data_IF_621931124942
#
_entry.id   IF_621931124942
#
_cell.length_a   1.000
_cell.length_b   1.000
_cell.length_c   1.000
_cell.angle_alpha   90.00
_cell.angle_beta   90.00
_cell.angle_gamma   90.00
#
_symmetry.space_group_name_H-M   'P 1'
#
loop_
_entity.id
_entity.type
_entity.pdbx_description
1 polymer ?
#
# COMPACT_ATOMS: atom_id res chain seq x y z
N UNK A 1 -61.76 66.85 -11.57
CA UNK A 1 -60.70 66.79 -10.46
C UNK A 1 -59.50 65.47 -10.27
N UNK A 2 -58.36 65.92 -10.22
CA UNK A 2 -56.79 64.97 -10.64
C UNK A 2 -56.95 64.38 -12.04
N UNK A 3 -56.25 65.01 -12.57
CA UNK A 3 -54.78 65.10 -13.09
C UNK A 3 -53.84 63.58 -12.84
N UNK A 4 -53.25 62.86 -13.59
CA UNK A 4 -52.00 63.35 -14.68
C UNK A 4 -51.50 62.21 -15.50
N UNK A 5 -51.18 62.47 -16.73
CA UNK A 5 -50.29 62.01 -17.51
C UNK A 5 -49.33 60.88 -17.07
N UNK A 6 -49.36 59.96 -18.12
CA UNK A 6 -48.05 58.87 -18.05
C UNK A 6 -46.87 59.79 -18.94
N UNK A 7 -46.16 59.29 -18.86
CA UNK A 7 -44.63 59.44 -19.63
C UNK A 7 -43.66 58.40 -19.70
N UNK A 8 -42.91 57.70 -20.76
CA UNK A 8 -41.95 56.53 -20.91
C UNK A 8 -40.64 57.66 -20.52
N UNK A 9 -39.30 57.72 -21.03
CA UNK A 9 -38.58 56.26 -21.21
C UNK A 9 -37.22 55.95 -20.93
N UNK A 10 -36.44 55.15 -21.06
CA UNK A 10 -34.87 54.99 -21.29
C UNK A 10 -33.78 54.68 -20.37
N UNK A 11 -32.81 54.22 -21.22
CA UNK A 11 -31.31 54.04 -20.60
C UNK A 11 -31.06 53.43 -19.26
N UNK A 12 -29.88 52.99 -18.90
CA UNK A 12 -28.34 52.82 -19.84
C UNK A 12 -27.53 52.88 -19.56
N UNK A 13 -26.75 51.53 -18.28
CA UNK A 13 -25.71 51.60 -17.54
C UNK A 13 -24.75 50.56 -17.54
N UNK A 14 -23.89 50.62 -18.49
CA UNK A 14 -22.64 50.76 -18.08
C UNK A 14 -21.66 49.44 -17.72
N UNK A 15 -20.80 48.78 -18.61
CA UNK A 15 -19.63 47.46 -17.91
C UNK A 15 -18.98 48.48 -17.01
N UNK A 16 -18.54 47.51 -15.87
CA UNK A 16 -17.51 47.72 -14.63
C UNK A 16 -16.79 46.76 -15.11
N UNK A 17 -15.29 46.82 -15.33
CA UNK A 17 -14.21 45.80 -15.66
C UNK A 17 -13.98 45.51 -14.30
N UNK A 18 -13.44 44.09 -13.36
CA UNK A 18 -13.00 43.61 -12.62
C UNK A 18 -11.68 43.49 -12.88
N UNK A 19 -10.69 44.04 -12.44
CA UNK A 19 -9.11 43.51 -12.52
C UNK A 19 -8.94 42.12 -11.90
N UNK A 20 -8.14 41.48 -12.51
CA UNK A 20 -7.91 40.14 -12.41
C UNK A 20 -6.60 39.89 -11.15
N UNK A 21 -6.73 39.56 -10.28
CA UNK A 21 -5.82 39.28 -8.95
C UNK A 21 -5.35 38.25 -9.44
N UNK A 22 -3.81 37.78 -10.41
CA UNK A 22 -2.84 37.00 -10.71
C UNK A 22 -2.54 36.78 -8.90
N UNK A 23 -2.88 35.28 -8.83
CA UNK A 23 -2.21 34.50 -7.22
C UNK A 23 -0.40 34.03 -8.02
N UNK A 24 0.50 34.57 -7.79
CA UNK A 24 1.44 33.70 -8.23
C UNK A 24 2.19 32.99 -7.14
N UNK A 25 2.36 31.76 -7.19
CA UNK A 25 2.29 30.69 -6.46
C UNK A 25 4.16 31.02 -5.78
N UNK A 26 3.99 31.53 -4.39
CA UNK A 26 5.62 31.65 -3.85
C UNK A 26 6.26 30.24 -3.57
N UNK A 27 7.30 30.52 -4.67
CA UNK A 27 8.69 29.44 -4.66
C UNK A 27 9.16 29.22 -3.16
N UNK A 28 9.45 28.54 -2.67
CA UNK A 28 10.02 27.71 -1.48
C UNK A 28 11.20 27.64 -1.97
N UNK A 29 12.41 28.73 -2.33
CA UNK A 29 13.72 28.60 -2.60
C UNK A 29 14.21 28.07 -0.63
N UNK A 30 15.26 26.60 -1.13
CA UNK A 30 15.72 26.09 0.59
C UNK A 30 17.17 27.27 0.05
N UNK A 31 17.52 27.46 1.86
CA UNK A 31 18.45 28.58 2.37
C UNK A 31 19.71 27.17 1.36
N UNK A 32 21.25 28.27 1.40
CA UNK A 32 22.09 26.79 0.83
C UNK A 32 22.69 26.42 2.05
N UNK A 33 23.39 25.32 1.82
CA UNK A 33 24.34 24.63 3.05
C UNK A 33 25.03 25.76 3.75
N UNK A 34 25.42 25.75 5.41
CA UNK A 34 26.48 26.54 5.91
C UNK A 34 27.00 25.67 6.77
N UNK A 35 28.05 24.87 6.78
CA UNK A 35 28.60 23.83 7.54
C UNK A 35 29.14 24.81 8.64
N UNK A 36 28.80 24.12 9.70
CA UNK A 36 29.88 24.35 10.56
C UNK A 36 30.92 23.77 11.02
N UNK A 37 32.23 24.09 11.34
CA UNK A 37 33.16 23.81 11.89
C UNK A 37 33.46 23.42 13.59
N UNK A 38 34.06 22.65 13.37
CA UNK A 38 34.91 22.14 14.61
C UNK A 38 34.13 22.77 16.26
N UNK A 39 33.37 21.87 16.57
CA UNK A 39 33.60 22.01 18.27
C UNK A 39 34.15 20.66 19.18
N UNK A 40 34.83 20.87 19.90
CA UNK A 40 36.41 20.03 20.76
C UNK A 40 35.52 19.30 21.70
N UNK A 41 35.93 17.40 21.28
CA UNK A 41 35.48 16.71 21.95
C UNK A 41 36.14 16.54 23.47
N UNK A 42 35.16 16.66 24.65
CA UNK A 42 35.32 16.45 25.83
C UNK A 42 35.03 14.93 26.19
N UNK A 43 35.84 14.10 27.06
CA UNK A 43 35.13 12.39 26.97
C UNK A 43 34.48 12.77 28.30
N UNK A 44 33.27 12.04 28.19
CA UNK A 44 32.48 11.47 29.38
C UNK A 44 33.19 10.17 29.77
N UNK A 45 33.38 10.03 30.83
CA UNK A 45 33.65 8.23 31.68
C UNK A 45 32.70 7.15 31.05
N UNK A 46 32.72 6.11 31.37
CA UNK A 46 31.54 5.20 31.22
C UNK A 46 31.39 4.92 32.51
N UNK A 47 30.11 4.83 32.92
CA UNK A 47 29.05 3.95 33.85
C UNK A 47 29.27 2.94 33.70
N UNK A 48 30.28 1.98 33.96
CA UNK A 48 30.21 0.22 34.21
C UNK A 48 28.69 -0.45 34.96
N UNK A 49 27.90 -0.89 33.88
CA UNK A 49 26.83 -2.15 34.40
C UNK A 49 27.15 -2.92 34.47
N UNK A 50 27.59 -3.63 35.37
CA UNK A 50 28.15 -5.40 35.61
C UNK A 50 26.30 -5.86 35.53
N UNK A 51 26.47 -7.37 34.28
CA UNK A 51 25.99 -8.15 34.23
C UNK A 51 26.59 -9.39 33.92
N UNK A 52 26.44 -10.12 34.89
CA UNK A 52 26.62 -11.47 35.07
C UNK A 52 26.30 -12.19 34.17
N UNK A 53 26.74 -12.56 33.06
CA UNK A 53 26.33 -13.80 32.44
C UNK A 53 27.24 -15.30 32.74
N UNK A 54 26.16 -16.26 33.35
CA UNK A 54 26.58 -17.69 33.84
C UNK A 54 26.10 -18.17 32.47
N UNK A 55 27.74 -18.92 31.59
CA UNK A 55 27.51 -19.42 30.64
C UNK A 55 27.14 -21.41 30.71
N UNK A 56 26.22 -21.65 30.23
CA UNK A 56 25.95 -23.51 30.48
C UNK A 56 26.83 -23.97 29.39
N UNK A 57 27.89 -24.64 29.45
CA UNK A 57 28.48 -25.35 28.00
C UNK A 57 27.98 -26.56 28.62
N UNK A 58 27.17 -26.73 27.55
CA UNK A 58 26.50 -28.65 26.86
C UNK A 58 27.38 -29.03 26.11
N UNK A 59 28.14 -29.76 25.89
CA UNK A 59 29.08 -30.81 25.32
C UNK A 59 28.18 -31.77 24.82
N UNK A 60 27.82 -31.11 23.65
CA UNK A 60 27.13 -33.06 22.63
C UNK A 60 28.22 -33.86 22.25
N UNK A 61 28.29 -35.26 22.65
CA UNK A 61 28.88 -36.24 22.15
C UNK A 61 28.49 -36.68 20.76
N UNK A 62 28.86 -36.45 19.53
CA UNK A 62 28.69 -36.73 18.55
C UNK A 62 29.17 -38.43 18.37
N UNK A 63 28.06 -39.15 17.96
CA UNK A 63 28.72 -41.04 17.70
C UNK A 63 28.63 -40.73 16.37
N UNK A 64 29.07 -41.57 15.51
CA UNK A 64 29.34 -42.16 13.94
C UNK A 64 28.34 -43.13 13.77
N UNK A 65 26.97 -42.57 13.10
CA UNK A 65 26.25 -44.22 12.66
C UNK A 65 26.94 -44.43 10.96
N UNK A 66 27.53 -45.39 11.26
CA UNK A 66 28.12 -46.10 9.78
C UNK A 66 26.59 -47.37 9.75
N UNK A 67 26.06 -46.85 8.22
CA UNK A 67 25.35 -47.81 7.62
C UNK A 67 23.66 -47.53 7.13
N UNK A 68 23.54 -47.15 6.05
CA UNK A 68 22.97 -48.05 5.13
C UNK A 68 22.75 -46.93 3.92
N UNK A 69 23.12 -47.16 2.70
CA UNK A 69 22.54 -47.09 1.50
C UNK A 69 21.26 -47.19 1.12
N UNK A 70 20.58 -46.14 0.83
CA UNK A 70 19.55 -46.17 0.77
C UNK A 70 19.11 -46.90 -0.89
N UNK A 71 18.06 -47.65 -1.26
CA UNK A 71 17.78 -47.75 -3.09
C UNK A 71 17.48 -46.61 -3.41
N UNK A 72 18.21 -46.49 -4.95
CA UNK A 72 17.62 -45.37 -5.96
C UNK A 72 15.91 -45.26 -5.93
N UNK A 73 15.41 -44.70 -5.64
CA UNK A 73 13.71 -44.44 -5.99
C UNK A 73 13.19 -44.39 -7.60
N UNK A 74 13.30 -45.15 -8.26
CA UNK A 74 12.50 -45.26 -9.25
C UNK A 74 11.25 -43.87 -9.40
N UNK A 75 11.39 -42.93 -10.53
CA UNK A 75 11.06 -42.47 -10.78
C UNK A 75 9.00 -42.90 -11.25
N UNK A 76 7.98 -42.74 -10.39
CA UNK A 76 6.96 -42.99 -11.39
C UNK A 76 6.22 -42.19 -12.08
N UNK A 77 6.19 -42.53 -13.35
CA UNK A 77 5.83 -42.02 -14.72
C UNK A 77 4.55 -42.03 -14.44
N UNK A 78 3.85 -41.23 -15.00
CA UNK A 78 2.09 -41.00 -15.33
C UNK A 78 1.11 -40.66 -13.85
N UNK A 79 1.27 -39.34 -13.54
CA UNK A 79 -0.08 -38.86 -13.09
C UNK A 79 -1.07 -38.52 -13.85
N UNK A 80 -2.49 -39.51 -13.91
CA UNK A 80 -3.64 -39.72 -14.36
C UNK A 80 -4.04 -37.95 -14.44
N UNK A 81 -4.92 -37.95 -15.05
CA UNK A 81 -5.35 -36.33 -14.86
C UNK A 81 -6.70 -36.01 -13.93
N UNK A 82 -5.95 -35.68 -13.07
CA UNK A 82 -7.61 -35.17 -12.09
C UNK A 82 -8.76 -34.38 -12.81
N UNK A 83 -9.51 -35.03 -12.43
CA UNK A 83 -11.03 -34.32 -12.93
C UNK A 83 -11.82 -33.32 -12.15
N UNK A 84 -10.74 -32.02 -12.60
CA UNK A 84 -11.39 -30.60 -12.32
C UNK A 84 -12.53 -30.19 -13.12
N UNK A 85 -13.32 -30.87 -13.01
CA UNK A 85 -14.78 -30.25 -13.64
C UNK A 85 -15.73 -29.97 -12.52
N UNK A 86 -15.38 -29.75 -11.26
CA UNK A 86 -16.06 -29.28 -10.64
C UNK A 86 -15.91 -27.92 -10.77
N UNK A 87 -16.82 -27.63 -11.70
CA UNK A 87 -18.33 -25.92 -11.41
C UNK A 87 -17.43 -24.76 -11.39
N UNK A 88 -16.73 -24.15 -12.62
CA UNK A 88 -16.44 -23.23 -12.73
C UNK A 88 -17.83 -22.24 -13.10
N UNK A 89 -19.32 -22.84 -13.34
CA UNK A 89 -20.53 -22.77 -13.66
C UNK A 89 -20.91 -21.98 -12.10
N UNK A 90 -20.34 -22.41 -11.35
CA UNK A 90 -20.99 -21.90 -9.78
C UNK A 90 -19.88 -20.75 -9.25
N UNK A 91 -18.78 -20.46 -9.53
CA UNK A 91 -17.99 -19.12 -9.56
C UNK A 91 -18.70 -18.02 -10.17
N UNK A 92 -19.25 -18.38 -11.05
CA UNK A 92 -19.91 -16.88 -12.17
C UNK A 92 -21.35 -16.61 -11.32
N UNK A 93 -21.76 -17.44 -10.82
CA UNK A 93 -23.08 -17.61 -10.97
C UNK A 93 -23.00 -16.45 -8.68
N UNK A 94 -22.30 -16.78 -8.75
CA UNK A 94 -22.48 -16.17 -6.98
C UNK A 94 -22.03 -14.43 -7.54
N UNK A 95 -21.21 -14.11 -8.58
CA UNK A 95 -21.09 -12.67 -8.74
C UNK A 95 -22.22 -12.00 -9.36
N UNK A 96 -23.37 -12.21 -9.52
CA UNK A 96 -24.10 -11.14 -10.27
C UNK A 96 -25.07 -10.75 -8.60
N UNK A 97 -24.85 -10.99 -7.57
CA UNK A 97 -25.83 -10.17 -6.45
C UNK A 97 -24.67 -10.64 -5.13
N UNK A 98 -23.58 -11.09 -5.50
CA UNK A 98 -22.65 -11.80 -3.98
C UNK A 98 -21.88 -10.90 -3.29
N UNK A 99 -21.20 -11.13 -2.23
CA UNK A 99 -20.11 -10.58 -1.50
C UNK A 99 -19.01 -10.09 -2.19
N UNK A 100 -18.60 -9.38 -1.50
CA UNK A 100 -17.07 -8.47 -2.75
C UNK A 100 -15.71 -8.60 -2.10
N UNK A 101 -14.97 -9.42 -2.22
CA UNK A 101 -13.38 -9.47 -1.92
C UNK A 101 -13.02 -7.98 -0.92
N UNK A 102 -12.17 -8.24 0.20
CA UNK A 102 -12.43 -7.38 0.86
C UNK A 102 -10.43 -7.72 1.08
N UNK A 103 -9.82 -6.29 0.96
CA UNK A 103 -8.43 -6.29 1.11
C UNK A 103 -7.75 -6.22 2.79
N UNK A 104 -6.82 -6.86 3.29
CA UNK A 104 -6.88 -6.75 5.19
C UNK A 104 -5.50 -6.21 4.43
N UNK A 105 -4.45 -4.93 4.16
CA UNK A 105 -3.19 -4.72 3.76
C UNK A 105 -2.49 -4.23 5.23
N UNK A 106 -1.50 -5.23 5.58
CA UNK A 106 -0.19 -5.20 6.97
C UNK A 106 0.30 -3.95 6.64
N UNK A 107 0.49 -2.76 7.70
CA UNK A 107 1.25 -1.74 7.07
C UNK A 107 2.15 -1.83 6.87
N UNK A 108 3.62 -0.52 6.98
CA UNK A 108 5.04 -0.47 6.78
C UNK A 108 5.68 -2.34 7.04
N UNK A 109 5.73 -3.13 6.54
CA UNK A 109 5.83 -4.31 6.51
C UNK A 109 7.61 -4.15 5.95
N UNK A 110 8.37 -3.97 7.01
CA UNK A 110 9.95 -3.89 6.54
C UNK A 110 10.99 -5.06 6.63
N UNK A 111 10.35 -5.74 7.19
CA UNK A 111 11.30 -7.38 7.85
C UNK A 111 10.46 -8.37 7.68
N UNK A 112 11.74 -9.20 6.96
CA UNK A 112 10.99 -10.72 6.49
C UNK A 112 10.14 -11.19 7.96
N UNK A 113 10.41 -11.48 9.09
CA UNK A 113 9.84 -11.79 9.88
C UNK A 113 8.51 -11.10 10.37
N UNK A 114 8.11 -9.67 9.98
CA UNK A 114 7.36 -8.84 9.88
C UNK A 114 6.09 -9.35 8.68
N UNK A 115 6.99 -9.99 7.17
CA UNK A 115 6.00 -10.75 6.58
C UNK A 115 5.74 -12.37 6.79
N UNK A 116 6.37 -13.10 7.78
CA UNK A 116 5.49 -14.14 8.39
C UNK A 116 4.11 -13.63 9.52
N UNK A 117 4.91 -13.04 10.44
CA UNK A 117 3.61 -12.49 10.89
C UNK A 117 2.34 -11.99 10.48
N UNK A 118 2.57 -11.33 9.63
CA UNK A 118 1.47 -10.15 9.32
C UNK A 118 0.36 -11.75 8.29
N UNK A 119 1.53 -12.54 7.90
CA UNK A 119 0.46 -13.98 6.89
C UNK A 119 0.15 -14.68 8.02
N UNK A 120 0.52 -15.16 9.22
CA UNK A 120 0.49 -16.06 10.09
C UNK A 120 -1.11 -14.62 10.85
N UNK A 121 -1.04 -13.65 11.09
CA UNK A 121 -2.21 -13.05 11.61
C UNK A 121 -3.30 -13.37 10.64
N UNK A 122 -3.03 -13.28 9.54
CA UNK A 122 -4.29 -13.43 8.34
C UNK A 122 -4.20 -12.25 7.48
N UNK A 123 -2.90 -10.98 7.45
CA UNK A 123 -2.82 -10.42 6.61
C UNK A 123 -3.29 -10.82 5.16
N UNK A 124 -4.09 -10.37 3.81
CA UNK A 124 -4.13 -11.30 2.52
C UNK A 124 -3.25 -10.21 1.27
N UNK A 125 -2.33 -8.97 1.85
CA UNK A 125 -1.69 -8.30 1.32
C UNK A 125 -1.09 -7.44 2.23
N UNK A 126 0.60 -6.61 1.85
CA UNK A 126 1.16 -6.29 2.52
C UNK A 126 1.75 -4.44 1.96
N UNK A 127 1.18 -3.83 2.80
CA UNK A 127 2.55 -2.38 1.99
C UNK A 127 3.52 -2.17 2.69
N UNK A 128 4.29 -1.80 2.20
CA UNK A 128 6.44 -2.28 1.77
C UNK A 128 6.50 -0.72 1.62
N UNK A 129 7.43 0.25 2.49
CA UNK A 129 7.80 1.77 1.57
C UNK A 129 9.43 0.62 1.47
N UNK A 130 9.49 1.63 0.04
CA UNK A 130 10.25 1.30 -0.66
C UNK A 130 11.36 2.17 -0.82
N UNK A 131 12.57 2.52 -0.72
CA UNK A 131 13.72 3.51 -0.76
C UNK A 131 14.33 3.00 -1.14
N UNK A 132 15.44 3.43 -2.45
CA UNK A 132 16.31 3.34 -2.91
C UNK A 132 17.59 3.66 -2.49
N UNK A 133 18.55 2.88 -2.13
CA UNK A 133 19.98 3.59 -2.14
C UNK A 133 21.17 3.20 -2.97
N UNK A 134 22.13 3.46 -2.78
CA UNK A 134 23.64 3.75 -3.90
C UNK A 134 23.70 1.97 -3.94
N UNK A 135 23.05 0.91 -3.73
CA UNK A 135 23.32 -0.54 -3.84
C UNK A 135 21.88 -1.19 -3.97
N UNK A 136 21.06 -0.33 -3.46
CA UNK A 136 19.93 -1.37 -3.94
C UNK A 136 18.49 -0.71 -3.21
N UNK A 137 16.99 -1.37 -3.41
CA UNK A 137 15.88 -0.89 -2.80
C UNK A 137 16.13 -1.57 -0.87
N UNK A 138 15.43 -0.55 -0.45
CA UNK A 138 14.97 -1.52 0.95
C UNK A 138 13.66 -0.98 1.20
N UNK A 139 13.33 -2.58 2.14
CA UNK A 139 12.12 -2.26 2.73
C UNK A 139 12.06 -0.69 4.04
N UNK A 140 11.94 0.20 3.61
CA UNK A 140 12.63 1.40 4.40
C UNK A 140 11.60 2.46 3.99
N UNK A 141 10.35 3.37 5.40
CA UNK A 141 9.85 4.39 5.60
C UNK A 141 10.54 6.01 5.09
N UNK A 142 11.87 5.87 6.03
CA UNK A 142 12.28 7.57 6.45
C UNK A 142 13.34 7.59 5.51
N UNK A 143 14.00 6.64 4.58
CA UNK A 143 15.08 6.48 4.01
C UNK A 143 16.33 7.06 4.57
N UNK A 144 16.45 6.86 6.08
CA UNK A 144 17.77 7.24 6.78
C UNK A 144 17.88 5.62 6.99
N UNK A 145 20.04 5.96 7.32
CA UNK A 145 20.32 4.67 7.76
C UNK A 145 20.06 3.25 9.25
N UNK A 146 19.08 4.35 10.17
CA UNK A 146 19.26 3.68 10.78
C UNK A 146 17.45 3.12 11.07
N UNK A 147 16.56 2.94 9.55
CA UNK A 147 15.26 2.85 9.23
C UNK A 147 15.21 1.99 8.28
N UNK A 148 16.24 1.56 7.61
CA UNK A 148 16.25 0.50 6.84
C UNK A 148 16.44 -1.16 7.69
N UNK A 149 14.90 -1.74 6.49
CA UNK A 149 14.70 -2.47 7.14
C UNK A 149 15.40 -3.74 5.93
N UNK A 150 14.64 -4.71 5.81
CA UNK A 150 15.59 -5.65 4.40
C UNK A 150 15.30 -5.16 3.37
N UNK A 151 16.35 -5.74 2.62
CA UNK A 151 16.33 -5.79 1.19
C UNK A 151 14.95 -6.04 0.29
N UNK A 152 14.77 -5.16 -1.13
CA UNK A 152 13.55 -5.48 -1.63
C UNK A 152 13.92 -6.92 -1.97
N UNK A 153 15.01 -7.59 -2.57
CA UNK A 153 15.31 -9.04 -2.63
C UNK A 153 14.88 -9.99 -1.71
N UNK A 154 15.10 -9.27 -0.67
CA UNK A 154 15.03 -10.62 0.78
C UNK A 154 13.36 -10.59 1.03
N UNK A 155 12.89 -9.53 0.85
CA UNK A 155 11.80 -9.27 1.23
C UNK A 155 10.36 -10.02 0.11
N UNK A 156 11.22 -9.76 -1.00
CA UNK A 156 10.20 -10.54 -2.24
C UNK A 156 10.51 -12.15 -2.08
N UNK A 157 11.64 -12.45 -1.51
CA UNK A 157 11.88 -13.90 -1.65
C UNK A 157 11.38 -14.57 -0.48
N UNK A 158 11.23 -14.01 0.56
CA UNK A 158 10.08 -14.29 2.10
C UNK A 158 8.83 -14.15 1.51
N UNK A 159 7.98 -13.36 1.02
CA UNK A 159 6.71 -13.24 0.57
C UNK A 159 6.71 -14.54 -0.46
N UNK A 160 7.50 -14.39 -1.80
CA UNK A 160 7.22 -15.39 -2.95
C UNK A 160 7.14 -17.02 -1.54
N UNK A 161 8.18 -17.13 -0.78
CA UNK A 161 8.45 -18.37 -0.12
C UNK A 161 7.12 -18.61 0.62
N UNK A 162 6.46 -17.70 1.49
CA UNK A 162 5.55 -17.66 2.32
C UNK A 162 4.22 -18.01 1.36
N UNK A 163 3.75 -17.86 0.45
CA UNK A 163 2.96 -17.82 -0.87
C UNK A 163 3.18 -19.19 -1.58
N UNK A 164 4.21 -19.65 -1.71
CA UNK A 164 4.46 -21.18 -1.94
C UNK A 164 4.30 -22.21 -0.89
N UNK A 165 4.40 -22.04 0.48
CA UNK A 165 3.94 -22.41 1.14
C UNK A 165 2.32 -22.82 2.12
N UNK A 166 1.66 -21.90 1.20
CA UNK A 166 0.02 -22.09 0.89
C UNK A 166 -0.53 -20.42 1.61
N UNK A 167 0.37 -19.71 2.03
CA UNK A 167 -0.38 -18.45 2.37
C UNK A 167 -0.94 -17.83 1.79
N UNK A 168 -2.03 -17.44 2.10
CA UNK A 168 -3.06 -16.40 1.38
C UNK A 168 -2.67 -14.64 0.93
N UNK A 169 -1.41 -14.87 0.48
CA UNK A 169 -0.92 -13.30 -0.13
C UNK A 169 -1.21 -13.40 -1.37
N UNK A 170 -1.83 -11.95 -1.54
CA UNK A 170 -2.40 -11.75 -3.16
C UNK A 170 -1.62 -10.72 -4.03
N UNK A 171 -1.44 -9.80 -3.10
CA UNK A 171 -0.19 -8.59 -3.88
C UNK A 171 0.53 -7.73 -2.55
N UNK A 172 1.28 -7.16 -2.87
CA UNK A 172 2.19 -6.40 -2.04
C UNK A 172 1.84 -5.08 -2.69
N UNK A 173 1.96 -3.70 -1.57
CA UNK A 173 1.94 -2.32 -2.17
C UNK A 173 3.16 -1.82 -1.77
N UNK A 174 4.03 -1.79 -2.98
CA UNK A 174 5.35 -1.09 -2.83
C UNK A 174 5.23 0.82 -2.74
N UNK A 175 5.29 1.42 -1.22
CA UNK A 175 4.91 2.27 -1.50
C UNK A 175 6.21 3.51 -1.77
N UNK A 176 6.69 4.13 -2.54
CA UNK A 176 7.62 4.33 -3.21
C UNK A 176 7.88 5.93 -2.89
N UNK A 177 8.65 5.83 -1.75
CA UNK A 177 9.49 7.06 -1.25
C UNK A 177 10.43 7.92 -1.74
N UNK A 178 10.97 7.48 -3.19
CA UNK A 178 12.21 8.26 -3.84
C UNK A 178 12.25 7.27 -5.16
N UNK A 179 11.10 7.38 -6.14
CA UNK A 179 11.23 6.45 -7.33
C UNK A 179 11.62 6.86 -8.38
N UNK A 180 12.16 8.48 -8.51
CA UNK A 180 13.44 9.28 -9.69
C UNK A 180 14.91 8.45 -8.73
N UNK A 181 15.53 7.95 -7.78
CA UNK A 181 16.69 7.95 -7.59
C UNK A 181 17.67 7.94 -8.92
N UNK A 182 17.37 7.26 -9.36
CA UNK A 182 18.21 6.94 -10.16
C UNK A 182 17.71 7.01 -11.81
N UNK A 183 17.98 7.65 -12.93
CA UNK A 183 17.47 8.27 -13.92
C UNK A 183 18.20 6.74 -15.06
N UNK A 184 19.10 5.84 -14.65
CA UNK A 184 19.97 4.76 -15.59
C UNK A 184 18.84 4.01 -15.32
N UNK A 185 18.03 3.64 -16.66
CA UNK A 185 17.12 2.21 -16.61
C UNK A 185 17.91 1.10 -16.41
N UNK A 186 18.92 0.90 -16.41
CA UNK A 186 19.76 -0.38 -16.02
C UNK A 186 20.25 -0.17 -15.05
N UNK A 187 20.34 0.43 -13.87
CA UNK A 187 20.50 0.42 -12.69
C UNK A 187 19.56 -0.56 -11.77
N UNK A 188 20.16 -1.02 -10.78
CA UNK A 188 19.66 -1.83 -9.99
C UNK A 188 18.21 -1.17 -8.54
N UNK A 189 19.22 0.33 -8.55
CA UNK A 189 18.35 1.66 -7.76
C UNK A 189 17.61 2.30 -8.82
N UNK A 190 17.16 1.90 -9.91
CA UNK A 190 16.15 2.60 -11.14
C UNK A 190 14.79 1.97 -10.38
N UNK A 191 13.81 2.90 -10.88
CA UNK A 191 12.36 2.60 -10.85
C UNK A 191 12.29 1.04 -11.64
N UNK A 192 13.06 0.67 -12.83
CA UNK A 192 12.78 -0.49 -13.73
C UNK A 192 13.66 -1.57 -13.06
N UNK A 193 14.60 -1.04 -12.41
CA UNK A 193 15.25 -2.15 -11.56
C UNK A 193 14.33 -2.73 -10.42
N UNK A 194 13.53 -1.90 -9.72
CA UNK A 194 12.58 -2.35 -9.01
C UNK A 194 11.71 -3.30 -9.17
N UNK A 195 10.95 -3.10 -10.98
CA UNK A 195 10.00 -3.72 -11.24
C UNK A 195 10.62 -5.11 -11.73
N UNK A 196 11.45 -4.68 -12.57
CA UNK A 196 12.42 -6.32 -12.80
C UNK A 196 12.63 -7.01 -11.86
N UNK A 197 13.13 -6.65 -10.69
CA UNK A 197 13.36 -7.72 -9.43
C UNK A 197 11.56 -8.04 -8.91
N UNK A 198 10.76 -7.38 -9.13
CA UNK A 198 9.63 -7.45 -8.09
C UNK A 198 8.83 -8.73 -9.35
N UNK A 199 8.74 -8.65 -10.62
CA UNK A 199 8.66 -9.65 -11.41
C UNK A 199 9.69 -10.71 -11.63
N UNK A 200 10.48 -11.07 -10.98
CA UNK A 200 11.32 -12.18 -11.55
C UNK A 200 11.22 -12.94 -10.11
N UNK A 201 10.62 -12.49 -8.90
CA UNK A 201 10.82 -13.08 -8.07
C UNK A 201 8.94 -13.35 -7.54
N UNK A 202 8.21 -11.66 -7.85
CA UNK A 202 6.35 -12.35 -6.90
C UNK A 202 6.43 -12.34 -8.15
N UNK A 203 6.32 -12.65 -9.31
CA UNK A 203 5.13 -12.82 -10.49
C UNK A 203 4.99 -14.68 -10.44
N UNK A 204 6.47 -15.44 -10.45
CA UNK A 204 6.29 -17.08 -10.59
C UNK A 204 5.93 -17.34 -9.29
N UNK A 205 5.46 -16.65 -8.09
CA UNK A 205 4.31 -16.97 -6.97
C UNK A 205 3.57 -17.09 -7.27
N UNK A 206 2.68 -16.19 -8.15
CA UNK A 206 1.60 -15.51 -8.46
C UNK A 206 1.08 -14.53 -7.37
N UNK A 207 2.07 -13.60 -6.95
CA UNK A 207 1.61 -12.41 -6.28
C UNK A 207 1.90 -11.52 -7.05
N UNK A 208 0.86 -10.29 -6.80
CA UNK A 208 0.35 -9.07 -7.85
C UNK A 208 1.40 -7.68 -7.41
N UNK A 209 1.56 -6.84 -7.50
CA UNK A 209 2.36 -5.37 -7.42
C UNK A 209 1.86 -4.73 -7.38
N UNK A 210 1.20 -3.82 -6.54
CA UNK A 210 0.64 -2.71 -6.74
C UNK A 210 1.46 -1.46 -6.74
N UNK A 211 1.72 -0.36 -7.23
CA UNK A 211 3.10 0.69 -7.67
C UNK A 211 2.14 2.00 -6.57
N UNK A 212 2.72 2.01 -5.66
CA UNK A 212 2.23 3.14 -4.61
C UNK A 212 2.84 4.35 -4.87
N UNK A 213 2.41 5.56 -4.97
CA UNK A 213 2.74 7.57 -5.64
C UNK A 213 1.80 7.96 -4.72
N UNK A 214 2.62 9.20 -4.51
CA UNK A 214 1.95 10.01 -3.41
C UNK A 214 1.74 11.35 -4.09
N UNK A 215 0.53 11.96 -4.15
CA UNK A 215 0.90 13.41 -4.61
C UNK A 215 0.35 13.61 -6.05
N UNK A 216 0.74 14.45 -6.77
CA UNK A 216 0.74 15.26 -8.35
C UNK A 216 1.87 13.97 -9.00
N UNK A 217 1.76 13.06 -9.48
CA UNK A 217 2.99 12.47 -10.21
C UNK A 217 2.46 12.04 -11.64
N UNK A 218 1.69 12.85 -11.87
CA UNK A 218 1.95 12.45 -13.61
C UNK A 218 2.92 12.84 -14.56
N UNK A 219 3.63 14.07 -13.92
CA UNK A 219 4.92 14.41 -14.86
C UNK A 219 5.97 13.63 -14.02
N UNK A 220 5.80 13.00 -13.23
CA UNK A 220 7.06 12.42 -12.90
C UNK A 220 7.65 11.08 -13.65
N UNK A 221 8.98 10.73 -14.22
CA UNK A 221 9.48 10.00 -14.74
C UNK A 221 9.28 8.66 -14.49
N UNK A 222 9.02 8.42 -12.80
CA UNK A 222 9.39 6.47 -12.91
C UNK A 222 7.44 6.45 -12.95
N UNK A 223 6.56 7.28 -12.59
CA UNK A 223 5.18 7.36 -12.70
C UNK A 223 4.84 6.78 -14.27
N UNK A 224 5.61 7.55 -15.78
CA UNK A 224 5.15 7.52 -16.59
C UNK A 224 5.81 5.78 -17.27
N UNK A 225 6.80 5.41 -16.85
CA UNK A 225 7.29 4.55 -16.96
C UNK A 225 7.01 3.11 -16.09
N UNK A 226 6.48 3.23 -15.24
CA UNK A 226 5.22 2.36 -14.70
C UNK A 226 4.28 2.26 -15.34
N UNK A 227 3.48 3.31 -15.18
CA UNK A 227 2.14 2.99 -16.44
C UNK A 227 2.44 2.44 -17.60
N UNK A 228 3.37 3.55 -18.63
CA UNK A 228 3.49 2.81 -19.89
C UNK A 228 3.51 1.40 -19.70
N UNK A 229 4.29 0.28 -18.80
CA UNK A 229 4.78 -1.24 -18.63
C UNK A 229 3.81 -2.05 -17.78
N UNK A 230 3.19 -1.73 -17.83
CA UNK A 230 2.32 -2.41 -16.55
C UNK A 230 1.25 -3.62 -17.45
N UNK A 231 1.54 -4.82 -16.88
CA UNK A 231 1.54 -6.18 -17.04
C UNK A 231 0.21 -6.69 -16.25
N UNK A 232 -0.81 -7.56 -16.36
CA UNK A 232 -1.42 -8.23 -15.79
C UNK A 232 -1.48 -8.24 -14.41
N UNK A 233 -0.15 -8.11 -14.06
CA UNK A 233 -0.03 -8.67 -12.54
C UNK A 233 0.43 -7.29 -11.98
N UNK A 234 0.47 -5.96 -12.35
CA UNK A 234 0.49 -5.21 -11.74
C UNK A 234 -0.31 -3.72 -12.37
N UNK A 235 -0.30 -2.69 -10.99
CA UNK A 235 -1.11 -1.75 -10.71
C UNK A 235 -0.50 -0.44 -10.48
N UNK A 236 -1.53 0.83 -10.54
CA UNK A 236 -0.61 2.02 -9.86
C UNK A 236 -1.82 2.27 -8.59
N UNK A 237 -1.66 2.82 -7.44
CA UNK A 237 -1.57 3.14 -6.40
C UNK A 237 -1.70 5.12 -6.36
N UNK A 238 -2.97 5.82 -6.38
CA UNK A 238 -2.07 7.15 -5.85
C UNK A 238 -3.02 7.19 -4.82
N UNK A 239 -1.99 8.29 -3.69
CA UNK A 239 -2.84 8.63 -2.52
C UNK A 239 -2.91 10.31 -2.50
N UNK A 240 -4.30 10.31 -2.41
CA UNK A 240 -4.97 12.23 -2.63
C UNK A 240 -6.57 12.31 -2.30
N UNK A 241 -7.06 13.23 -2.67
CA UNK A 241 -8.19 13.71 -2.93
C UNK A 241 -9.19 13.03 -4.41
N UNK A 242 -10.12 12.43 -4.35
CA UNK A 242 -11.24 11.58 -5.07
C UNK A 242 -10.81 12.45 -6.63
N UNK A 243 -10.99 13.39 -6.54
CA UNK A 243 -11.50 14.44 -7.73
C UNK A 243 -9.94 14.59 -8.58
N UNK A 244 -8.90 14.73 -7.49
CA UNK A 244 -7.90 15.34 -7.99
C UNK A 244 -7.10 13.87 -8.70
N UNK A 245 -7.01 12.89 -7.96
CA UNK A 245 -6.72 11.69 -8.60
C UNK A 245 -7.13 11.12 -9.61
N UNK A 246 -8.52 11.14 -9.76
CA UNK A 246 -9.44 10.62 -10.89
C UNK A 246 -8.93 11.68 -12.12
N UNK A 247 -8.49 12.99 -11.97
CA UNK A 247 -8.32 13.96 -13.08
C UNK A 247 -6.86 13.50 -13.56
N UNK A 248 -5.74 12.84 -12.56
CA UNK A 248 -4.30 12.25 -12.82
C UNK A 248 -4.86 11.22 -13.73
N UNK A 249 -5.57 10.25 -13.04
CA UNK A 249 -5.89 9.25 -14.26
C UNK A 249 -6.24 9.01 -15.30
N UNK A 250 -7.27 10.10 -15.44
CA UNK A 250 -7.91 10.56 -16.73
C UNK A 250 -6.85 11.02 -17.69
N UNK A 251 -6.10 11.97 -17.35
CA UNK A 251 -5.22 12.65 -18.10
C UNK A 251 -3.91 12.00 -18.42
N UNK A 252 -3.92 10.81 -17.45
CA UNK A 252 -2.19 10.13 -18.05
C UNK A 252 -2.34 9.04 -16.79
N UNK A 253 -3.16 8.23 -16.83
CA UNK A 253 -3.10 6.58 -15.82
C UNK A 253 -2.79 5.86 -16.94
N UNK A 254 -3.13 4.49 -16.27
CA UNK A 254 -3.28 3.31 -16.98
C UNK A 254 -4.51 3.49 -17.77
N UNK A 255 -4.71 2.85 -19.01
CA UNK A 255 -5.86 3.13 -19.51
C UNK A 255 -7.15 1.90 -18.93
N UNK A 256 -6.51 0.99 -18.79
CA UNK A 256 -7.65 0.13 -17.55
C UNK A 256 -7.78 0.46 -16.33
N UNK A 257 -9.32 0.61 -16.10
CA UNK A 257 -9.13 1.53 -14.85
C UNK A 257 -9.04 0.34 -13.43
N UNK A 258 -9.39 -0.93 -14.00
CA UNK A 258 -9.02 -2.16 -12.95
C UNK A 258 -7.58 -1.66 -12.51
N UNK A 259 -6.70 -1.08 -13.06
CA UNK A 259 -5.02 -1.17 -12.88
C UNK A 259 -4.57 0.50 -12.19
N UNK A 260 -6.01 1.10 -11.71
CA UNK A 260 -5.99 2.19 -11.17
C UNK A 260 -6.50 1.82 -9.83
N UNK A 261 -5.82 2.59 -8.51
CA UNK A 261 -5.81 2.28 -7.34
C UNK A 261 -6.21 3.52 -6.73
N UNK A 262 -7.03 4.05 -5.58
CA UNK A 262 -6.97 5.50 -5.01
C UNK A 262 -6.49 4.94 -3.66
N UNK A 263 -6.23 5.43 -3.12
CA UNK A 263 -5.56 5.31 -1.60
C UNK A 263 -6.01 7.24 -1.16
N UNK A 264 -6.74 6.94 0.58
CA UNK A 264 -6.93 8.33 1.40
C UNK A 264 -6.70 7.87 2.69
N UNK A 265 -5.81 8.58 3.45
CA UNK A 265 -5.57 8.14 5.05
C UNK A 265 -4.87 9.49 5.51
N UNK A 266 -4.71 9.16 6.59
CA UNK A 266 -3.65 9.96 7.30
C UNK A 266 -3.04 8.96 8.91
N UNK A 267 -1.92 9.04 9.23
CA UNK A 267 -1.34 8.25 10.71
C UNK A 267 -2.10 8.49 11.79
N UNK A 268 -3.06 9.01 11.68
CA UNK A 268 -4.03 9.44 12.78
C UNK A 268 -5.64 9.60 11.80
N UNK A 269 -5.93 8.64 11.28
CA UNK A 269 -7.57 9.24 10.86
C UNK A 269 -8.23 10.47 11.43
N UNK A 270 -8.61 10.17 13.39
CA UNK A 270 -9.11 10.87 13.65
C UNK A 270 -9.55 12.21 13.41
N UNK A 271 -8.41 12.98 13.04
CA UNK A 271 -7.87 14.39 13.14
C UNK A 271 -8.49 14.62 11.71
N UNK A 272 -9.02 14.07 10.88
CA UNK A 272 -9.36 14.60 9.30
C UNK A 272 -10.25 13.76 8.97
N UNK A 273 -10.96 12.59 9.98
CA UNK A 273 -11.92 11.68 9.21
C UNK A 273 -12.93 12.43 8.33
N UNK A 274 -13.88 13.04 8.90
CA UNK A 274 -15.26 13.62 8.37
C UNK A 274 -16.01 12.84 8.50
N UNK A 275 -17.41 12.82 7.86
CA UNK A 275 -18.72 12.62 8.50
C UNK A 275 -19.45 11.14 7.75
N UNK A 276 -18.68 11.42 6.81
CA UNK A 276 -18.38 10.55 5.76
C UNK A 276 -20.06 10.63 4.52
N UNK A 277 -20.07 11.86 4.84
CA UNK A 277 -21.71 12.63 4.43
C UNK A 277 -21.75 13.95 3.61
N UNK A 278 -20.61 14.76 3.40
CA UNK A 278 -20.70 15.76 2.90
C UNK A 278 -19.68 16.78 3.36
N UNK A 279 -18.60 18.19 2.79
CA UNK A 279 -17.97 18.69 2.92
C UNK A 279 -16.28 17.88 2.67
N UNK A 280 -15.25 17.90 3.65
CA UNK A 280 -13.55 17.15 3.20
C UNK A 280 -13.77 15.95 4.11
N UNK A 281 -12.78 14.93 4.09
CA UNK A 281 -12.05 14.32 5.45
C UNK A 281 -11.90 13.31 4.26
N UNK A 282 -10.92 12.27 5.16
CA UNK A 282 -10.64 10.92 4.56
C UNK A 282 -12.03 10.09 4.17
N UNK A 283 -12.75 9.56 4.76
CA UNK A 283 -14.16 9.38 4.71
C UNK A 283 -15.08 9.95 3.27
N UNK A 284 -15.06 11.03 3.41
CA UNK A 284 -16.12 11.26 2.20
C UNK A 284 -14.96 11.54 0.56
N UNK A 285 -13.29 11.74 0.74
CA UNK A 285 -12.69 11.66 -0.23
C UNK A 285 -13.16 9.96 -1.15
N UNK A 286 -12.73 8.94 -0.34
CA UNK A 286 -12.78 7.71 -0.22
C UNK A 286 -14.19 6.87 -0.60
N UNK A 287 -15.83 7.45 0.09
CA UNK A 287 -16.71 7.39 -0.19
C UNK A 287 -16.85 7.85 -1.87
N UNK A 288 -16.57 8.99 -2.20
CA UNK A 288 -16.63 9.58 -3.60
C UNK A 288 -16.47 8.48 -4.82
N UNK A 289 -14.79 8.41 -4.08
CA UNK A 289 -14.06 7.44 -5.12
C UNK A 289 -14.56 6.20 -5.52
N UNK A 290 -15.16 5.82 -4.52
CA UNK A 290 -15.94 3.78 -4.17
C UNK A 290 -17.20 4.25 -5.29
N UNK A 291 -18.42 5.38 -5.23
CA UNK A 291 -19.31 6.24 -5.96
C UNK A 291 -18.36 6.10 -7.23
N UNK A 292 -17.82 6.96 -7.86
CA UNK A 292 -17.69 7.44 -8.83
C UNK A 292 -17.14 6.54 -10.38
N UNK A 293 -16.93 4.91 -9.90
CA UNK A 293 -16.50 4.26 -10.15
C UNK A 293 -15.14 4.17 -11.66
N UNK A 294 -14.81 5.19 -11.12
CA UNK A 294 -13.17 5.85 -11.75
C UNK A 294 -11.88 4.85 -11.82
N UNK A 295 -12.03 4.59 -10.58
CA UNK A 295 -10.96 3.31 -9.91
C UNK A 295 -11.51 1.84 -9.64
N UNK A 296 -10.38 1.08 -10.09
CA UNK A 296 -11.02 -0.62 -9.92
C UNK A 296 -10.84 -0.86 -8.29
N UNK A 297 -10.48 -0.21 -7.30
CA UNK A 297 -10.28 -0.45 -6.12
C UNK A 297 -9.79 0.97 -5.35
N UNK A 298 -10.70 0.72 -4.30
CA UNK A 298 -10.80 2.23 -3.09
C UNK A 298 -9.82 1.54 -2.04
N UNK A 299 -8.81 2.09 -1.75
CA UNK A 299 -8.08 1.51 0.03
C UNK A 299 -8.15 2.69 1.11
N UNK A 300 -8.40 2.49 1.96
CA UNK A 300 -8.16 3.70 3.14
C UNK A 300 -7.00 3.17 4.00
N UNK A 301 -6.25 3.84 5.15
CA UNK A 301 -5.30 4.11 6.01
C UNK A 301 -5.18 5.03 6.97
N UNK A 302 -4.54 4.64 7.84
CA UNK A 302 -4.00 3.99 8.54
C UNK A 302 -5.00 3.52 9.49
N UNK A 303 -5.81 2.22 9.84
CA UNK A 303 -6.27 1.44 10.90
C UNK A 303 -5.16 1.61 12.07
N UNK A 304 -5.25 1.57 13.37
CA UNK A 304 -4.45 1.23 14.40
C UNK A 304 -5.86 0.47 15.34
N UNK A 305 -5.52 -0.15 16.54
CA UNK A 305 -5.88 -0.73 17.63
C UNK A 305 -7.31 -0.02 18.18
N UNK A 306 -7.37 1.13 18.07
CA UNK A 306 -8.05 2.41 18.81
C UNK A 306 -9.25 2.82 17.45
N UNK A 307 -9.10 2.71 16.01
CA UNK A 307 -9.53 2.83 15.07
C UNK A 307 -11.05 2.35 14.50
N UNK A 308 -11.76 1.64 15.88
CA UNK A 308 -13.05 1.09 15.53
C UNK A 308 -13.95 1.40 14.41
N UNK A 309 -14.27 2.68 15.31
CA UNK A 309 -15.16 3.57 14.46
C UNK A 309 -14.98 3.99 12.81
N UNK A 310 -13.45 4.46 12.78
CA UNK A 310 -13.02 4.90 11.60
C UNK A 310 -13.20 3.81 10.32
N UNK A 311 -12.27 2.66 11.16
CA UNK A 311 -12.61 1.34 10.35
C UNK A 311 -14.03 1.35 9.94
N UNK A 312 -15.16 1.01 10.67
CA UNK A 312 -16.26 0.64 10.23
C UNK A 312 -16.70 1.77 9.61
N UNK A 313 -16.73 2.73 9.54
CA UNK A 313 -17.26 4.15 8.79
C UNK A 313 -16.82 3.92 7.27
N UNK A 314 -15.37 3.49 7.09
CA UNK A 314 -14.80 3.37 5.83
C UNK A 314 -15.20 2.31 5.14
N UNK A 315 -15.54 0.85 6.01
CA UNK A 315 -16.18 -0.51 5.44
C UNK A 315 -17.50 -0.20 4.98
N UNK A 316 -18.36 0.57 5.59
CA UNK A 316 -19.64 0.41 5.81
C UNK A 316 -20.21 1.76 5.05
N UNK A 317 -19.88 2.83 4.96
CA UNK A 317 -20.44 3.99 4.24
C UNK A 317 -19.33 4.18 3.58
N UNK A 318 -18.00 4.34 3.62
CA UNK A 318 -17.17 5.13 2.00
C UNK A 318 -17.09 3.74 1.07
N UNK A 319 -17.45 2.54 1.28
CA UNK A 319 -17.57 1.36 0.65
C UNK A 319 -16.38 0.96 0.47
N UNK A 320 -15.31 1.19 0.88
CA UNK A 320 -14.02 0.45 0.16
C UNK A 320 -13.84 -0.59 -0.02
N UNK A 321 -12.34 -1.07 -0.70
CA UNK A 321 -12.19 -2.84 -1.14
C UNK A 321 -11.06 -3.04 -0.33
N UNK A 322 -11.10 -2.01 0.66
CA UNK A 322 -9.48 -3.16 1.87
C UNK A 322 -9.05 -1.86 2.25
N UNK A 323 -8.22 -2.09 3.64
CA UNK A 323 -7.65 -1.26 4.43
C UNK A 323 -6.46 -1.55 4.91
N UNK A 324 -5.24 -0.73 4.90
CA UNK A 324 -4.13 -1.01 5.73
C UNK A 324 -4.41 -0.94 7.33
N UNK A 325 -3.78 -1.58 7.75
CA UNK A 325 -3.93 -1.88 9.54
C UNK A 325 -2.53 -2.09 10.10
N UNK A 326 -2.45 -1.99 11.51
CA UNK A 326 -1.09 -2.30 12.16
C UNK A 326 -0.80 -0.74 13.05
N UNK A 327 0.37 -0.72 13.34
CA UNK A 327 1.12 0.15 14.15
C UNK A 327 1.09 1.55 13.17
N UNK A 328 0.83 2.42 13.97
CA UNK A 328 1.21 4.09 13.21
C UNK A 328 2.71 4.15 12.51
N UNK A 329 3.36 3.95 13.95
CA UNK A 329 4.87 4.52 14.27
C UNK A 329 6.19 3.39 13.76
N UNK A 330 5.82 2.67 13.82
CA UNK A 330 6.56 1.01 13.37
C UNK A 330 6.24 0.16 12.57
N UNK A 331 7.24 -0.61 12.16
CA UNK A 331 7.40 -1.94 11.09
C UNK A 331 6.33 -2.87 11.99
N UNK A 332 5.51 -3.32 11.21
CA UNK A 332 4.45 -4.98 11.51
C UNK A 332 6.12 -6.03 12.34
N UNK A 333 5.28 -6.09 13.17
CA UNK A 333 5.63 -7.60 14.04
C UNK A 333 4.44 -8.01 14.77
N UNK A 334 4.65 -9.45 14.91
CA UNK A 334 3.86 -9.71 16.20
C UNK A 334 3.85 -9.26 17.48
N UNK A 335 2.33 -9.06 17.59
CA UNK A 335 1.94 -7.62 19.07
C UNK A 335 0.85 -7.75 19.00
N UNK A 336 0.28 -7.57 20.34
CA UNK A 336 -1.10 -7.93 20.44
C UNK A 336 -2.00 -6.13 19.88
N UNK A 337 -1.37 -5.37 19.48
CA UNK A 337 -2.05 -4.34 18.85
C UNK A 337 -2.37 -4.52 16.87
N UNK A 338 -0.97 -5.25 16.54
CA UNK A 338 -1.21 -5.45 14.98
C UNK A 338 -2.01 -6.70 14.90
N UNK A 339 -2.51 -7.81 15.99
CA UNK A 339 -3.85 -8.57 16.18
C UNK A 339 -5.49 -7.81 16.56
N UNK A 340 -5.25 -6.69 17.65
CA UNK A 340 -6.24 -5.83 17.78
C UNK A 340 -6.67 -4.91 16.59
N UNK A 341 -5.79 -4.49 15.78
CA UNK A 341 -6.05 -3.81 14.32
C UNK A 341 -6.85 -4.13 13.45
N UNK A 342 -6.12 -5.86 13.02
CA UNK A 342 -6.82 -7.04 11.92
C UNK A 342 -8.28 -7.12 12.69
N UNK A 343 -8.24 -7.73 14.35
CA UNK A 343 -9.81 -7.90 14.17
C UNK A 343 -10.95 -6.79 13.76
N UNK A 344 -10.26 -5.63 13.89
CA UNK A 344 -11.27 -4.70 13.62
C UNK A 344 -12.14 -4.85 12.60
N UNK A 345 -10.97 -5.41 11.38
CA UNK A 345 -11.54 -5.44 10.14
C UNK A 345 -12.28 -7.22 9.93
N UNK A 346 -11.93 -8.03 10.81
CA UNK A 346 -12.25 -9.36 10.42
C UNK A 346 -13.71 -9.39 11.45
N UNK A 347 -14.00 -9.17 12.12
CA UNK A 347 -15.05 -8.86 13.36
C UNK A 347 -16.34 -8.24 11.98
N UNK A 348 -15.86 -7.44 12.07
CA UNK A 348 -16.68 -6.53 10.71
C UNK A 348 -17.08 -7.46 9.86
N UNK A 349 -16.36 -8.20 8.92
CA UNK A 349 -16.44 -8.69 7.59
C UNK A 349 -17.23 -10.67 7.97
N UNK A 350 -17.17 -10.52 9.48
CA UNK A 350 -17.89 -11.91 9.74
C UNK A 350 -19.29 -11.32 10.61
N UNK A 351 -19.64 -10.78 10.65
CA UNK A 351 -21.13 -9.91 10.52
C UNK A 351 -21.39 -9.46 9.01
N UNK A 352 -20.72 -9.12 8.46
CA UNK A 352 -21.20 -8.80 6.65
C UNK A 352 -21.02 -9.67 6.10
N UNK A 353 -21.15 -10.76 6.24
CA UNK A 353 -20.67 -11.67 5.42
C UNK A 353 -21.21 -12.10 3.64
N UNK A 354 -22.53 -11.22 3.92
CA UNK A 354 -23.38 -10.85 2.74
C UNK A 354 -23.13 -10.11 2.00
N UNK A 355 -22.34 -8.94 2.77
CA UNK A 355 -21.59 -7.96 2.29
C UNK A 355 -20.15 -8.11 1.12
N UNK A 356 -19.17 -8.94 2.51
CA UNK A 356 -17.68 -8.74 1.84
C UNK A 356 -17.70 -10.04 2.43
N UNK A 357 -16.19 -10.06 1.64
CA UNK A 357 -15.20 -11.32 2.94
C UNK A 357 -14.38 -11.57 2.36
N UNK A 358 -13.04 -11.99 2.99
CA UNK A 358 -11.65 -11.47 2.86
C UNK A 358 -11.21 -12.26 1.56
N UNK A 359 -10.34 -11.29 1.20
CA UNK A 359 -10.06 -11.81 0.00
C UNK A 359 -8.92 -13.34 -0.12
N UNK A 360 -9.28 -14.41 -1.16
CA UNK A 360 -8.60 -15.44 -1.57
C UNK A 360 -7.95 -15.21 -2.71
N UNK A 361 -7.01 -16.54 -2.85
CA UNK A 361 -6.50 -16.69 -3.83
C UNK A 361 -7.21 -16.90 -5.34
N UNK A 362 -8.56 -16.82 -5.02
CA UNK A 362 -8.41 -16.80 -6.94
C UNK A 362 -9.37 -15.36 -6.92
N UNK A 363 -9.36 -14.27 -5.97
CA UNK A 363 -10.03 -12.94 -6.42
C UNK A 363 -8.45 -12.37 -7.40
N UNK A 364 -8.92 -11.13 -7.96
CA UNK A 364 -7.95 -10.50 -8.62
C UNK A 364 -8.16 -9.69 -8.04
N UNK A 365 -7.28 -8.56 -7.75
CA UNK A 365 -7.67 -7.64 -7.17
C UNK A 365 -7.28 -6.48 -8.65
N UNK A 366 -7.21 -6.51 -9.59
CA UNK A 366 -7.52 -5.94 -10.88
C UNK A 366 -7.46 -6.72 -12.15
#
# INVERSE_FOLDING_TARGET
>A
MIQRSRASPADGISAGVYPSLSVTPLLWDPPPNQHPQNEQFVPMAPIRRVFSYALAVVTIFSQPLLGRALPAAEFPTAIAPSDQSANVSDISARNAAGARPFYAIAHRVLMDYGVRDALKHGANAIEIDMTARKDGWYADHDGTPTSAGDTAEKIFKTIAEQRQAGKNILFVWLDLKNPNYNGDANSKTSIEGLRTLARMILEPASVKVLYGFYGRVDNSRAYKIIRDNLNENEAIAVDGDADQVQEMFQTGGPSDTKKRVMSNGLFNPALKFGDCESGSGICVELRKAAASKAFGKVFGWTVAENNSDQATAMMSKADVDGIIYGFVATHYYDHANTRASLRIITDWLDENKDKRYLAKIGDQPW
#
